data_IF_197591634564
#
_entry.id   IF_197591634564
#
_cell.length_a   1.000
_cell.length_b   1.000
_cell.length_c   1.000
_cell.angle_alpha   90.00
_cell.angle_beta   90.00
_cell.angle_gamma   90.00
#
_symmetry.space_group_name_H-M   'P 1'
#
loop_
_entity.id
_entity.type
_entity.pdbx_description
1 polymer ?
#
# COMPACT_ATOMS: atom_id res chain seq x y z
N UNK A 1 4.67 -0.74 -18.34
CA UNK A 1 5.77 -1.19 -19.08
C UNK A 1 6.70 -1.77 -17.65
N UNK A 2 7.39 -3.47 -17.92
CA UNK A 2 8.02 -4.31 -16.88
C UNK A 2 9.38 -3.44 -17.85
N UNK A 3 10.04 -2.41 -18.36
CA UNK A 3 10.72 -2.87 -19.36
C UNK A 3 12.33 -3.03 -18.62
N UNK A 4 12.24 -1.87 -17.38
CA UNK A 4 13.44 -1.70 -16.96
C UNK A 4 14.32 -2.96 -15.97
N UNK A 5 13.30 -3.90 -15.39
CA UNK A 5 13.99 -5.30 -15.09
C UNK A 5 13.13 -6.25 -15.62
N UNK A 6 12.62 -6.11 -16.32
CA UNK A 6 12.04 -7.48 -16.91
C UNK A 6 11.19 -8.57 -16.10
N UNK A 7 10.69 -7.62 -14.50
CA UNK A 7 9.64 -8.50 -14.01
C UNK A 7 8.58 -8.28 -14.40
N UNK A 8 8.22 -9.32 -15.18
CA UNK A 8 6.98 -8.77 -15.35
C UNK A 8 5.49 -9.76 -14.89
N UNK A 9 5.87 -10.91 -14.52
CA UNK A 9 5.00 -11.68 -14.27
C UNK A 9 5.21 -12.13 -13.03
N UNK A 10 4.22 -11.84 -11.82
CA UNK A 10 3.96 -12.25 -10.56
C UNK A 10 4.05 -13.71 -10.42
N UNK A 11 3.45 -14.84 -10.64
CA UNK A 11 4.06 -16.12 -10.88
C UNK A 11 5.02 -17.06 -10.96
N UNK A 12 6.31 -15.98 -11.32
CA UNK A 12 7.59 -16.18 -11.67
C UNK A 12 8.17 -15.76 -10.30
N UNK A 13 7.56 -15.24 -9.81
CA UNK A 13 8.50 -14.33 -8.14
C UNK A 13 7.67 -15.05 -6.82
N UNK A 14 7.03 -16.14 -7.18
CA UNK A 14 6.60 -16.04 -5.93
C UNK A 14 7.46 -16.66 -4.91
N UNK A 15 8.07 -17.60 -5.16
CA UNK A 15 9.22 -17.95 -4.41
C UNK A 15 10.26 -17.11 -3.85
N UNK A 16 10.43 -16.24 -4.03
CA UNK A 16 11.24 -15.06 -4.07
C UNK A 16 10.27 -13.67 -2.70
N UNK A 17 8.95 -13.98 -3.36
CA UNK A 17 8.13 -13.07 -2.50
C UNK A 17 8.19 -13.71 -1.00
N UNK A 18 7.94 -15.02 -1.08
CA UNK A 18 7.83 -15.56 0.49
C UNK A 18 9.15 -15.15 1.49
N UNK A 19 10.44 -15.56 0.68
CA UNK A 19 11.50 -15.05 1.22
C UNK A 19 11.43 -13.50 1.76
N UNK A 20 10.95 -12.79 1.14
CA UNK A 20 10.84 -11.64 1.04
C UNK A 20 9.95 -10.77 2.38
N UNK A 21 8.97 -11.55 2.74
CA UNK A 21 8.11 -11.53 3.46
C UNK A 21 7.37 -10.14 3.72
N UNK A 22 6.80 -9.97 2.37
CA UNK A 22 6.14 -8.96 1.53
C UNK A 22 4.74 -9.17 1.82
N UNK A 23 3.95 -9.10 2.35
CA UNK A 23 2.59 -8.88 3.03
C UNK A 23 1.90 -8.60 2.14
N UNK A 24 0.65 -8.46 1.60
CA UNK A 24 -0.42 -7.99 1.41
C UNK A 24 -0.89 -7.32 2.38
N UNK A 25 -1.51 -5.71 2.37
CA UNK A 25 -2.12 -4.90 3.00
C UNK A 25 -3.72 -5.22 3.34
N UNK A 26 -4.11 -5.73 4.65
CA UNK A 26 -5.24 -6.27 4.39
C UNK A 26 -6.27 -5.21 4.61
N UNK A 27 -7.54 -5.87 3.66
CA UNK A 27 -8.55 -5.35 3.43
C UNK A 27 -9.73 -6.16 3.73
N UNK A 28 -9.90 -6.77 4.57
CA UNK A 28 -11.23 -7.84 4.97
C UNK A 28 -12.45 -7.78 5.45
N UNK A 29 -12.38 -6.49 6.41
CA UNK A 29 -13.31 -5.84 6.85
C UNK A 29 -14.24 -5.26 5.96
N UNK A 30 -13.39 -4.24 4.49
CA UNK A 30 -14.49 -4.16 4.29
C UNK A 30 -15.26 -5.37 2.97
N UNK A 31 -14.91 -6.19 3.04
CA UNK A 31 -15.68 -6.94 2.53
C UNK A 31 -16.32 -8.35 3.27
N UNK A 32 -16.18 -7.95 4.45
CA UNK A 32 -16.93 -8.56 5.81
C UNK A 32 -18.49 -8.95 5.57
N UNK A 33 -18.99 -10.20 5.61
CA UNK A 33 -20.48 -10.48 6.24
C UNK A 33 -20.99 -9.58 7.13
N UNK A 34 -20.26 -9.29 8.10
CA UNK A 34 -20.29 -8.26 9.60
C UNK A 34 -19.81 -6.85 8.87
N UNK A 35 -20.15 -6.29 7.70
CA UNK A 35 -19.37 -5.05 7.67
C UNK A 35 -19.17 -3.85 8.72
N UNK A 36 -18.12 -3.18 8.81
CA UNK A 36 -18.50 -2.34 10.16
C UNK A 36 -17.68 -1.16 9.23
N UNK A 37 -18.27 -0.57 8.59
CA UNK A 37 -17.77 1.08 8.30
C UNK A 37 -16.28 1.49 8.87
N UNK A 38 -16.16 1.84 9.82
CA UNK A 38 -15.34 1.94 10.65
C UNK A 38 -13.77 1.09 10.34
N UNK A 39 -14.61 0.16 10.57
CA UNK A 39 -12.83 -0.85 10.56
C UNK A 39 -12.69 -0.93 9.14
N UNK A 40 -13.48 -0.85 7.84
CA UNK A 40 -12.73 -0.33 6.73
C UNK A 40 -12.12 0.27 6.15
N UNK A 41 -12.99 1.72 6.64
CA UNK A 41 -12.15 3.18 6.81
C UNK A 41 -10.77 3.26 7.07
N UNK A 42 -10.52 2.35 8.60
CA UNK A 42 -8.93 2.22 9.18
C UNK A 42 -8.83 1.34 8.50
N UNK A 43 -8.34 0.34 8.18
CA UNK A 43 -7.78 -0.02 7.09
C UNK A 43 -7.49 -0.09 5.78
N UNK A 44 -8.29 1.09 4.90
CA UNK A 44 -7.98 1.96 4.02
C UNK A 44 -7.06 2.88 4.32
N UNK A 45 -7.52 3.42 5.64
CA UNK A 45 -6.29 4.60 5.97
C UNK A 45 -4.68 4.10 6.69
N UNK A 46 -4.57 2.89 7.20
CA UNK A 46 -3.79 2.50 7.45
C UNK A 46 -2.86 1.94 6.38
N UNK A 47 -3.55 1.03 5.63
CA UNK A 47 -2.78 1.06 4.16
C UNK A 47 -2.14 1.82 3.02
N UNK A 48 -3.08 3.17 2.90
CA UNK A 48 -2.44 3.53 2.27
C UNK A 48 -0.82 4.56 3.09
N UNK A 49 -1.10 4.98 4.74
CA UNK A 49 0.11 4.92 5.10
C UNK A 49 1.06 4.24 4.95
N UNK A 50 0.87 3.02 4.93
CA UNK A 50 1.82 1.69 4.54
C UNK A 50 2.34 2.04 3.35
N UNK A 51 1.58 2.09 2.62
CA UNK A 51 2.49 1.87 1.21
C UNK A 51 3.30 3.60 0.59
N UNK A 52 2.28 4.08 1.24
CA UNK A 52 3.10 5.74 1.58
C UNK A 52 4.72 5.38 1.69
N UNK A 53 5.12 4.94 2.56
CA UNK A 53 6.51 4.48 3.30
C UNK A 53 6.59 3.26 2.71
N UNK A 54 6.08 2.36 2.05
CA UNK A 54 7.40 1.45 1.44
C UNK A 54 7.48 2.03 -0.16
N UNK A 55 6.82 3.13 -0.81
CA UNK A 55 7.29 3.62 -2.14
C UNK A 55 8.57 4.24 -2.06
N UNK A 56 9.21 4.42 -0.72
CA UNK A 56 10.16 5.41 -0.01
C UNK A 56 11.46 4.03 -1.05
N UNK A 57 11.33 2.50 -0.95
CA UNK A 57 12.00 1.49 -1.64
C UNK A 57 12.34 1.59 -3.26
N UNK A 58 10.76 2.20 -3.52
CA UNK A 58 10.81 2.28 -5.13
C UNK A 58 11.06 2.97 -5.48
N UNK A 59 11.35 3.99 -4.98
CA UNK A 59 11.96 5.62 -5.51
C UNK A 59 13.96 5.22 -5.64
N UNK A 60 14.54 4.12 -4.67
CA UNK A 60 15.52 4.19 -4.51
C UNK A 60 15.57 3.36 -6.06
N UNK A 61 14.74 2.27 -6.71
CA UNK A 61 15.11 1.82 -7.55
C UNK A 61 15.07 1.97 -9.08
N UNK A 62 14.00 3.45 -9.14
CA UNK A 62 13.35 3.84 -10.56
C UNK A 62 14.10 4.75 -10.31
N UNK A 63 15.54 5.78 -10.90
CA UNK A 63 15.30 6.80 -10.50
C UNK A 63 15.34 7.93 -11.65
N UNK A 64 15.05 7.15 -12.83
CA UNK A 64 14.30 7.47 -14.59
C UNK A 64 12.84 7.74 -14.20
N UNK A 65 12.27 7.37 -13.02
CA UNK A 65 10.89 7.90 -12.95
C UNK A 65 10.46 8.64 -11.36
N UNK A 66 11.48 8.95 -10.83
CA UNK A 66 11.25 9.79 -9.41
C UNK A 66 9.81 10.72 -9.23
N UNK A 67 9.78 11.31 -10.10
CA UNK A 67 8.53 12.53 -10.25
C UNK A 67 7.37 11.38 -10.21
N UNK A 68 7.30 10.59 -10.70
CA UNK A 68 6.02 9.57 -10.59
C UNK A 68 5.83 8.78 -9.17
N UNK A 69 6.78 8.22 -8.79
CA UNK A 69 6.84 7.48 -7.35
C UNK A 69 6.50 8.78 -6.39
N UNK A 70 6.85 10.45 -6.81
CA UNK A 70 6.98 11.00 -5.32
C UNK A 70 5.47 11.96 -5.75
N UNK A 71 4.99 11.57 -7.18
CA UNK A 71 3.53 12.18 -7.17
C UNK A 71 2.48 10.81 -6.61
N UNK A 72 3.12 9.12 -7.31
CA UNK A 72 2.44 8.58 -6.21
C UNK A 72 1.92 8.27 -4.40
N UNK A 73 3.38 8.75 -4.04
CA UNK A 73 3.23 8.87 -2.82
C UNK A 73 2.56 10.02 -2.04
N UNK A 74 2.43 11.34 -2.85
CA UNK A 74 2.05 12.53 -2.38
C UNK A 74 0.27 11.99 -2.46
N UNK A 75 0.14 11.25 -3.66
CA UNK A 75 -1.37 10.73 -4.08
C UNK A 75 -1.84 9.98 -2.65
N UNK A 76 -0.98 9.25 -2.58
CA UNK A 76 -1.59 8.04 -1.12
C UNK A 76 -1.72 8.63 0.23
N UNK A 77 -0.81 9.74 0.36
CA UNK A 77 -0.84 10.63 1.43
C UNK A 77 -2.16 11.60 1.95
N UNK A 78 -2.55 12.05 0.21
CA UNK A 78 -3.17 12.97 0.30
C UNK A 78 -5.17 12.14 0.36
N UNK A 79 -5.11 11.38 0.12
CA UNK A 79 -6.16 10.05 -0.07
C UNK A 79 -6.24 9.39 1.26
N UNK A 80 -5.25 9.32 1.95
CA UNK A 80 -5.36 8.96 3.63
C UNK A 80 -5.99 9.94 4.14
N UNK A 81 -5.62 11.48 4.17
CA UNK A 81 -5.78 12.11 4.81
C UNK A 81 -7.46 12.44 4.84
N UNK A 82 -7.94 12.35 3.43
CA UNK A 82 -9.19 12.49 3.20
C UNK A 82 -10.36 11.57 3.31
N UNK A 83 -9.46 10.07 3.70
CA UNK A 83 -10.19 8.84 4.31
C UNK A 83 -10.26 9.65 5.63
N UNK A 84 -9.28 10.25 6.61
CA UNK A 84 -9.63 10.08 8.08
C UNK A 84 -10.29 11.58 8.15
N UNK A 85 -10.93 12.65 7.49
CA UNK A 85 -11.34 13.78 7.46
C UNK A 85 -12.87 13.09 7.51
N UNK A 86 -13.36 11.98 6.31
CA UNK A 86 -14.37 11.32 6.25
C UNK A 86 -14.83 10.36 7.20
N UNK A 87 -13.64 9.79 7.90
CA UNK A 87 -14.42 9.05 9.30
C UNK A 87 -14.46 9.97 10.60
N UNK A 88 -13.74 11.26 10.70
CA UNK A 88 -14.25 12.38 11.49
C UNK A 88 -15.75 12.68 10.99
N UNK A 89 -15.94 13.41 10.20
CA UNK A 89 -17.21 13.85 9.80
C UNK A 89 -18.60 12.95 9.90
N UNK A 90 -18.23 10.97 9.53
CA UNK A 90 -19.45 10.13 10.19
C UNK A 90 -19.09 10.45 11.46
N UNK A 91 -18.56 10.18 12.44
CA UNK A 91 -18.47 9.86 13.71
C UNK A 91 -17.54 8.99 13.91
N UNK A 92 -16.76 8.16 13.19
CA UNK A 92 -16.36 7.04 13.13
C UNK A 92 -15.07 7.14 13.63
N UNK A 93 -14.52 8.40 13.80
CA UNK A 93 -12.96 8.40 14.09
C UNK A 93 -12.78 8.11 16.16
N UNK A 94 -12.55 7.16 16.34
CA UNK A 94 -11.50 6.75 17.57
C UNK A 94 -10.53 7.09 17.21
N UNK A 95 -9.97 7.56 18.87
CA UNK A 95 -8.84 8.20 19.15
C UNK A 95 -7.21 7.49 18.63
N UNK A 96 -7.46 7.06 17.46
CA UNK A 96 -5.61 6.56 17.20
C UNK A 96 -4.36 7.01 17.75
N UNK A 97 -3.35 6.61 18.72
CA UNK A 97 -3.02 6.92 19.29
C UNK A 97 -1.74 6.73 18.00
N UNK A 98 -0.47 7.23 17.88
CA UNK A 98 0.31 6.83 16.92
C UNK A 98 0.65 5.66 17.04
N UNK A 99 0.70 4.65 16.44
CA UNK A 99 1.40 3.41 16.34
C UNK A 99 2.50 3.67 15.55
N UNK A 100 3.30 3.85 16.50
CA UNK A 100 5.13 4.00 16.30
C UNK A 100 5.36 3.89 14.82
N UNK A 101 5.84 5.42 13.97
CA UNK A 101 6.19 6.10 13.34
C UNK A 101 5.63 5.49 11.82
N UNK A 102 6.40 5.65 10.76
CA UNK A 102 6.23 4.60 9.81
C UNK A 102 6.62 3.86 10.22
N UNK A 103 6.16 2.61 9.85
CA UNK A 103 6.23 0.76 10.11
C UNK A 103 7.81 0.70 9.60
N UNK A 104 8.37 -0.24 9.73
CA UNK A 104 10.36 0.23 9.26
C UNK A 104 9.81 -0.34 7.80
N UNK A 105 10.53 0.16 7.23
CA UNK A 105 10.91 0.21 5.52
C UNK A 105 11.52 -0.97 5.19
N UNK A 106 11.14 -1.66 4.20
CA UNK A 106 11.43 -3.00 4.01
C UNK A 106 13.01 -2.74 3.39
N UNK A 107 13.82 -3.93 4.30
CA UNK A 107 14.97 -3.91 3.82
C UNK A 107 15.42 -5.24 3.03
N UNK A 108 15.99 -4.97 2.10
CA UNK A 108 16.48 -5.67 0.90
C UNK A 108 17.76 -6.56 1.10
N UNK A 109 18.27 -7.70 0.95
CA UNK A 109 19.44 -8.47 0.94
C UNK A 109 20.21 -8.23 0.02
N UNK A 110 19.70 -8.17 -1.60
CA UNK A 110 20.22 -7.94 -2.32
C UNK A 110 19.46 -7.15 -3.35
N UNK A 111 20.39 -6.80 -4.57
CA UNK A 111 19.83 -5.31 -5.24
C UNK A 111 18.57 -6.41 -6.13
N UNK A 112 18.39 -7.81 -6.66
CA UNK A 112 16.97 -8.66 -7.20
C UNK A 112 16.53 -8.73 -6.42
N UNK A 113 16.78 -8.62 -4.61
CA UNK A 113 15.19 -8.51 -3.77
C UNK A 113 14.71 -7.41 -3.67
N UNK A 114 15.79 -6.31 -3.86
CA UNK A 114 15.08 -4.96 -4.14
C UNK A 114 14.30 -4.84 -4.99
N UNK A 115 14.36 -5.37 -6.42
CA UNK A 115 13.62 -5.20 -7.70
C UNK A 115 12.37 -6.12 -7.35
N UNK A 116 12.63 -7.09 -7.11
CA UNK A 116 11.35 -8.47 -6.60
C UNK A 116 10.63 -7.58 -5.58
N UNK A 117 11.13 -6.87 -4.69
CA UNK A 117 10.02 -5.71 -3.57
C UNK A 117 9.24 -4.91 -4.04
N UNK A 118 10.08 -4.02 -5.00
CA UNK A 118 9.51 -3.02 -5.76
C UNK A 118 8.77 -3.50 -6.79
N UNK A 119 8.76 -4.32 -7.16
CA UNK A 119 7.54 -5.15 -8.31
C UNK A 119 6.21 -5.46 -7.38
N UNK A 120 6.47 -6.08 -6.36
CA UNK A 120 5.04 -6.52 -5.41
C UNK A 120 4.88 -5.35 -4.44
N UNK A 121 5.48 -4.50 -3.85
CA UNK A 121 4.88 -3.31 -3.53
C UNK A 121 3.64 -2.71 -4.62
N UNK A 122 4.42 -2.51 -5.89
CA UNK A 122 3.69 -1.93 -6.71
C UNK A 122 2.30 -2.53 -7.43
N UNK A 123 2.59 -3.91 -7.32
CA UNK A 123 1.68 -5.05 -7.56
C UNK A 123 0.41 -4.93 -6.23
N UNK A 124 0.96 -4.88 -5.02
CA UNK A 124 0.04 -4.98 -4.37
C UNK A 124 -0.58 -3.64 -3.71
N UNK A 125 0.08 -2.86 -3.76
CA UNK A 125 -0.88 -1.68 -4.11
C UNK A 125 -1.80 -1.39 -4.72
N UNK A 126 -1.65 -1.66 -6.27
CA UNK A 126 -2.74 -1.24 -7.15
C UNK A 126 -3.89 -1.91 -6.56
N UNK A 127 -3.40 -3.71 -6.30
CA UNK A 127 -4.70 -4.81 -6.06
C UNK A 127 -5.62 -4.02 -4.83
N UNK A 128 -4.77 -3.44 -3.66
CA UNK A 128 -5.42 -2.63 -2.76
C UNK A 128 -6.45 -1.49 -3.02
N UNK A 129 -5.88 -0.56 -3.75
CA UNK A 129 -6.62 1.06 -4.51
C UNK A 129 -8.03 -0.02 -5.22
N UNK A 130 -7.32 -0.97 -6.10
CA UNK A 130 -8.97 -1.65 -6.47
C UNK A 130 -9.96 -2.05 -5.93
N UNK A 131 -9.56 -2.99 -4.51
CA UNK A 131 -10.26 -3.02 -3.47
C UNK A 131 -11.13 -1.81 -2.87
N UNK A 132 -9.92 -0.87 -2.44
CA UNK A 132 -10.64 -0.06 -1.76
C UNK A 132 -11.22 1.03 -2.23
N UNK A 133 -11.38 1.07 -3.74
CA UNK A 133 -12.26 2.06 -4.97
C UNK A 133 -13.58 1.21 -4.86
N UNK A 134 -13.59 -0.34 -4.88
CA UNK A 134 -14.80 -0.49 -4.93
C UNK A 134 -15.84 -0.67 -3.51
N UNK A 135 -14.60 -0.93 -2.14
CA UNK A 135 -15.63 -0.35 -1.06
C UNK A 135 -15.72 0.78 -0.81
N UNK A 136 -15.15 2.00 -1.03
CA UNK A 136 -15.53 3.61 -0.91
C UNK A 136 -17.18 4.02 -1.76
N UNK A 137 -17.05 3.09 -3.31
CA UNK A 137 -18.40 3.23 -3.85
C UNK A 137 -20.07 2.72 -3.65
N UNK A 138 -19.31 1.47 -2.39
CA UNK A 138 -20.53 1.19 -1.37
C UNK A 138 -20.79 1.28 -0.28
N UNK A 139 -20.42 2.71 0.04
CA UNK A 139 -20.76 3.76 1.68
C UNK A 139 -20.58 4.58 1.04
#
# INVERSE_FOLDING_TARGET
>A
QCDTFQLCKEEELLLVRQDLGIVQVPLEQCHSRNFQAEACFSQIHDGLRAYHGSLAAVLELLPGHTSLVETLQLDAANLSSNIQQQMEDLGLATVTYPTEGPGPLPTFSSSFHHQVGGFFILANFQRFLETAYRALRHL
#
